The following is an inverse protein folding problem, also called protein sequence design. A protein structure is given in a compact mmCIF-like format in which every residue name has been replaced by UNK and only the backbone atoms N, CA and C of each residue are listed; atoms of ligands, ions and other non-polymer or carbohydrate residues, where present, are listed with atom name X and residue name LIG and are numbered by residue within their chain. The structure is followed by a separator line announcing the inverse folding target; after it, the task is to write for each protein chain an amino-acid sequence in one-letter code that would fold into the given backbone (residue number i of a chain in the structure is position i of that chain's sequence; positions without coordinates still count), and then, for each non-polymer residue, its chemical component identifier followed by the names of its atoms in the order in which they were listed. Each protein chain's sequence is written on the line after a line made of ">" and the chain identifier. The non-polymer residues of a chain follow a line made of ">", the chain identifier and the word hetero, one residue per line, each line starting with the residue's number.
data_IF_934753168703
#
_entry.id   IF_934753168703
#
_cell.length_a   1.000
_cell.length_b   1.000
_cell.length_c   1.000
_cell.angle_alpha   90.00
_cell.angle_beta   90.00
_cell.angle_gamma   90.00
#
_symmetry.space_group_name_H-M   'P 1'
#
loop_
_entity.id
_entity.type
_entity.pdbx_description
1 polymer ?
#
# COMPACT_ATOMS: atom_id res chain seq x y z
N UNK A 1 12.07 6.39 7.23
CA UNK A 1 11.59 5.58 6.64
C UNK A 1 10.40 5.41 6.68
N UNK A 2 9.67 5.32 7.94
CA UNK A 2 8.01 5.09 7.81
C UNK A 2 7.36 6.21 6.97
N UNK A 3 7.93 7.77 7.17
CA UNK A 3 6.92 9.03 6.07
C UNK A 3 6.76 8.37 4.97
N UNK A 4 7.72 7.43 4.05
CA UNK A 4 7.37 7.43 2.54
C UNK A 4 6.02 5.96 2.93
N UNK A 5 6.12 5.00 3.59
CA UNK A 5 5.35 4.41 3.60
C UNK A 5 3.52 5.03 3.98
N UNK A 6 3.30 6.02 4.76
CA UNK A 6 2.50 6.86 5.46
C UNK A 6 1.73 7.85 3.97
N UNK A 7 2.54 8.32 3.20
CA UNK A 7 2.46 8.98 1.89
C UNK A 7 1.79 8.09 0.71
N UNK A 8 2.71 6.56 0.66
CA UNK A 8 1.94 5.38 0.10
C UNK A 8 0.10 5.46 0.44
N UNK A 9 0.08 5.35 2.10
CA UNK A 9 -1.22 5.04 2.02
C UNK A 9 -2.01 5.84 1.88
N UNK A 10 -1.64 7.01 1.93
CA UNK A 10 -2.54 8.51 1.44
C UNK A 10 -2.88 8.46 0.47
N UNK A 11 -2.01 8.18 -1.03
CA UNK A 11 -2.16 7.77 -2.30
C UNK A 11 -3.10 6.66 -2.52
N UNK A 12 -2.61 5.02 -1.73
CA UNK A 12 -3.80 4.67 -1.92
C UNK A 12 -5.10 4.97 -1.54
N UNK A 13 -5.56 5.34 -0.58
CA UNK A 13 -7.01 6.30 0.02
C UNK A 13 -7.32 6.87 -0.92
N UNK A 14 -6.85 8.06 -1.68
CA UNK A 14 -6.88 8.98 -2.74
C UNK A 14 -7.59 7.94 -3.90
N UNK A 15 -6.67 7.10 -4.27
CA UNK A 15 -7.25 5.84 -5.23
C UNK A 15 -8.34 5.62 -5.08
N UNK A 16 -8.40 4.72 -4.03
CA UNK A 16 -9.34 3.80 -3.87
C UNK A 16 -11.15 5.55 -4.12
N UNK A 17 -10.70 6.71 -3.14
CA UNK A 17 -11.82 7.30 -3.44
C UNK A 17 -12.34 7.87 -4.54
N UNK A 18 -11.21 7.66 -5.57
CA UNK A 18 -11.49 8.50 -6.72
C UNK A 18 -11.93 7.30 -7.92
N UNK A 19 -11.58 5.86 -7.13
CA UNK A 19 -11.94 4.97 -7.99
C UNK A 19 -13.74 4.90 -7.52
N UNK A 20 -14.09 4.71 -6.04
CA UNK A 20 -15.64 4.74 -5.83
C UNK A 20 -16.04 6.03 -6.19
N UNK A 21 -15.69 6.89 -6.89
CA UNK A 21 -16.52 7.67 -7.05
C UNK A 21 -16.59 8.22 -8.72
N UNK A 22 -15.73 7.12 -9.30
CA UNK A 22 -16.43 6.99 -10.77
C UNK A 22 -16.38 5.39 -11.28
N UNK A 23 -17.86 5.59 -12.02
CA UNK A 23 -19.03 4.10 -12.44
C UNK A 23 -17.99 3.22 -12.54
N UNK A 24 -17.65 2.22 -11.82
CA UNK A 24 -16.92 0.88 -12.30
C UNK A 24 -15.42 0.42 -12.64
N UNK A 25 -14.92 1.39 -12.44
CA UNK A 25 -13.53 0.90 -12.59
C UNK A 25 -12.94 0.32 -10.60
N UNK A 26 -13.59 -1.44 -10.47
CA UNK A 26 -12.94 -1.66 -9.67
C UNK A 26 -11.59 -2.50 -9.32
N UNK A 27 -11.22 -2.27 -10.55
CA UNK A 27 -9.49 -2.59 -11.09
C UNK A 27 -8.74 -1.56 -10.11
N UNK A 28 -9.76 0.03 -9.86
CA UNK A 28 -9.08 0.57 -9.68
C UNK A 28 -8.85 0.87 -8.12
N UNK A 29 -10.02 0.61 -7.30
CA UNK A 29 -10.23 0.53 -6.06
C UNK A 29 -9.18 -1.14 -5.63
N UNK A 30 -9.46 -2.29 -6.16
CA UNK A 30 -8.43 -3.43 -5.61
C UNK A 30 -7.27 -2.86 -5.44
N UNK A 31 -6.44 -2.04 -6.95
CA UNK A 31 -5.33 -1.47 -6.74
C UNK A 31 -4.88 -0.34 -5.38
N UNK A 32 -5.49 0.26 -5.30
CA UNK A 32 -5.95 1.23 -4.03
C UNK A 32 -5.75 0.46 -2.91
N UNK A 33 -6.69 -0.73 -2.36
CA UNK A 33 -7.05 -1.55 -1.54
C UNK A 33 -5.71 -1.88 -1.32
N UNK A 34 -5.06 -2.84 -2.07
CA UNK A 34 -3.47 -3.14 -2.23
C UNK A 34 -2.17 -2.08 -1.46
N UNK A 35 -2.53 -0.83 -2.31
CA UNK A 35 -1.44 -0.20 -1.89
C UNK A 35 -1.37 -0.24 -0.33
N UNK A 36 -2.91 0.53 0.21
CA UNK A 36 -3.67 0.35 1.85
C UNK A 36 -2.62 -0.78 2.66
N UNK A 37 -3.04 -2.15 2.06
CA UNK A 37 -2.53 -2.99 2.90
C UNK A 37 -1.27 -3.63 2.81
N UNK A 38 -0.34 -2.77 1.86
CA UNK A 38 1.04 -2.75 1.57
C UNK A 38 1.78 -1.74 2.45
N UNK A 39 1.46 -0.89 2.36
CA UNK A 39 1.52 0.29 3.03
C UNK A 39 1.73 -0.04 4.67
N UNK A 40 0.55 -0.67 5.41
CA UNK A 40 0.46 -1.19 6.42
C UNK A 40 1.17 -1.98 6.65
N UNK A 41 1.89 -3.02 5.87
CA UNK A 41 2.24 -4.08 6.35
C UNK A 41 3.86 -3.42 6.48
N UNK A 42 4.29 -2.53 5.74
CA UNK A 42 5.81 -1.70 5.60
C UNK A 42 5.50 -0.95 6.92
N UNK A 43 4.44 -0.57 7.71
CA UNK A 43 4.30 -0.06 9.01
C UNK A 43 4.83 -0.55 9.88
N UNK A 44 4.60 -2.08 9.56
CA UNK A 44 4.44 -2.98 10.91
C UNK A 44 6.39 -3.34 11.43
N UNK A 45 6.57 -2.74 12.60
CA UNK A 45 7.85 -3.72 13.11
C UNK A 45 8.56 -4.72 13.03
N UNK A 46 9.32 -5.01 12.17
CA UNK A 46 8.95 -6.51 11.89
C UNK A 46 9.27 -7.17 9.90
N UNK A 47 8.44 -6.19 9.64
CA UNK A 47 8.16 -6.11 7.85
C UNK A 47 9.33 -5.84 7.18
N UNK A 48 10.63 -4.86 7.71
CA UNK A 48 11.95 -4.73 7.26
C UNK A 48 12.56 -6.00 6.88
N UNK A 49 12.20 -6.77 8.20
CA UNK A 49 13.07 -8.57 8.25
C UNK A 49 12.44 -9.07 7.45
N UNK A 50 10.87 -9.36 7.37
CA UNK A 50 10.54 -10.27 6.41
C UNK A 50 10.84 -9.47 5.05
N UNK A 51 10.63 -8.40 4.18
CA UNK A 51 11.43 -8.17 3.04
C UNK A 51 12.81 -8.30 2.75
N UNK A 52 13.43 -8.25 3.59
CA UNK A 52 15.12 -8.52 3.38
C UNK A 52 15.02 -9.79 3.10
N UNK A 53 14.45 -10.64 3.87
CA UNK A 53 14.54 -12.36 3.60
C UNK A 53 13.75 -12.83 2.58
N UNK A 54 12.45 -12.25 1.82
CA UNK A 54 11.70 -12.29 0.89
C UNK A 54 12.62 -12.10 -0.38
N UNK A 55 13.13 -11.21 -0.50
CA UNK A 55 13.89 -10.01 -1.40
C UNK A 55 15.32 -10.57 -1.39
N UNK A 56 16.23 -11.50 -0.46
CA UNK A 56 17.16 -11.92 -0.26
C UNK A 56 18.42 -11.42 -0.45
N UNK A 57 17.89 -9.80 0.32
CA UNK A 57 18.85 -8.85 0.63
C UNK A 57 19.72 -8.88 1.66
N UNK A 58 20.63 -10.40 1.84
CA UNK A 58 21.38 -10.44 2.98
C UNK A 58 22.54 -10.09 2.57
#
# INVERSE_FOLDING_TARGET
>A
MGFWYFLILFVGILLVFKGLRGNKKISLVFIGILCIAFSIFMFSPGSAKIISELLNLD
#
